data_IF_159722162096
#
_entry.id   IF_159722162096
#
_cell.length_a   1.000
_cell.length_b   1.000
_cell.length_c   1.000
_cell.angle_alpha   90.00
_cell.angle_beta   90.00
_cell.angle_gamma   90.00
#
_symmetry.space_group_name_H-M   'P 1'
#
loop_
_entity.id
_entity.type
_entity.pdbx_description
1 polymer ?
#
# COMPACT_ATOMS: atom_id res chain seq x y z
N UNK A 1 -20.27 13.11 19.74
CA UNK A 1 -20.28 11.97 18.75
C UNK A 1 -18.77 11.61 17.64
N UNK A 2 -17.79 11.58 18.11
CA UNK A 2 -16.26 11.74 17.66
C UNK A 2 -15.97 10.15 17.66
N UNK A 3 -16.42 9.36 18.71
CA UNK A 3 -16.04 8.09 18.59
C UNK A 3 -15.80 7.05 17.85
N UNK A 4 -16.72 7.29 17.01
CA UNK A 4 -17.53 6.23 15.73
C UNK A 4 -16.15 5.93 15.03
N UNK A 5 -15.39 7.07 13.97
CA UNK A 5 -14.62 7.23 12.97
C UNK A 5 -13.91 6.42 13.57
N UNK A 6 -13.33 7.09 15.13
CA UNK A 6 -11.73 6.23 15.46
C UNK A 6 -11.94 5.07 16.03
N UNK A 7 -12.91 4.43 16.64
CA UNK A 7 -13.39 3.15 16.63
C UNK A 7 -13.19 2.19 15.46
N UNK A 8 -13.88 2.89 14.18
CA UNK A 8 -13.49 1.62 13.17
C UNK A 8 -12.23 2.06 12.42
N UNK A 9 -11.43 3.45 12.33
CA UNK A 9 -10.15 3.54 11.96
C UNK A 9 -9.03 2.62 12.77
N UNK A 10 -9.30 2.30 14.19
CA UNK A 10 -8.30 1.37 14.99
C UNK A 10 -9.07 0.15 14.19
N UNK A 11 -9.85 -0.17 14.35
CA UNK A 11 -10.04 -1.58 13.66
C UNK A 11 -9.74 -2.06 12.44
N UNK A 12 -10.07 -0.99 11.64
CA UNK A 12 -9.40 -1.22 10.18
C UNK A 12 -7.94 -1.24 10.54
N UNK A 13 -7.13 -0.38 10.84
CA UNK A 13 -5.39 -0.26 11.06
C UNK A 13 -5.42 -1.91 11.17
N UNK A 14 -6.22 -2.53 12.63
CA UNK A 14 -5.70 -3.61 12.99
C UNK A 14 -5.65 -4.85 12.07
N UNK A 15 -7.07 -4.37 11.52
CA UNK A 15 -7.25 -5.90 10.75
C UNK A 15 -6.03 -5.69 9.51
N UNK A 16 -5.93 -4.75 8.81
CA UNK A 16 -4.50 -4.57 8.16
C UNK A 16 -3.62 -4.88 8.29
N UNK A 17 -3.34 -4.47 9.32
CA UNK A 17 -1.50 -4.91 9.92
C UNK A 17 -1.45 -6.26 9.88
N UNK A 18 -2.84 -7.18 10.53
CA UNK A 18 -2.95 -8.36 10.53
C UNK A 18 -2.98 -9.80 9.32
N UNK A 19 -3.58 -8.69 8.26
CA UNK A 19 -3.87 -8.85 6.95
C UNK A 19 -2.09 -9.15 6.53
N UNK A 20 -1.65 -8.62 6.62
CA UNK A 20 -0.25 -7.56 5.89
C UNK A 20 1.08 -8.67 6.21
N UNK A 21 0.60 -8.96 7.73
CA UNK A 21 1.62 -9.92 8.55
C UNK A 21 1.34 -11.05 8.01
N UNK A 22 -0.39 -11.73 7.53
CA UNK A 22 -0.34 -12.78 6.84
C UNK A 22 0.40 -12.80 5.88
N UNK A 23 0.39 -12.12 5.33
CA UNK A 23 0.63 -12.03 3.84
C UNK A 23 2.42 -12.40 3.76
N UNK A 24 3.18 -11.59 4.86
CA UNK A 24 4.74 -11.74 4.72
C UNK A 24 4.63 -13.27 5.93
N UNK A 25 4.08 -13.73 6.46
CA UNK A 25 4.19 -15.20 6.54
C UNK A 25 4.12 -15.98 5.78
N UNK A 26 3.26 -15.86 4.38
CA UNK A 26 3.23 -16.08 2.67
C UNK A 26 4.03 -16.36 2.16
N UNK A 27 5.17 -15.11 2.66
CA UNK A 27 6.03 -15.29 1.52
C UNK A 27 5.51 -14.18 0.06
N UNK A 28 4.05 -13.95 0.24
CA UNK A 28 3.67 -13.25 -0.82
C UNK A 28 4.05 -11.69 -1.28
N UNK A 29 4.88 -11.03 0.40
CA UNK A 29 5.60 -9.91 -0.34
C UNK A 29 7.09 -9.83 1.35
N UNK A 30 7.68 -8.65 0.69
CA UNK A 30 8.78 -8.71 0.96
C UNK A 30 9.01 -8.28 1.93
N UNK A 31 10.35 -8.64 2.87
CA UNK A 31 10.27 -8.07 4.88
C UNK A 31 10.02 -6.57 4.08
N UNK A 32 10.80 -6.06 3.37
CA UNK A 32 10.45 -4.60 3.25
C UNK A 32 9.15 -3.69 3.12
N UNK A 33 8.46 -4.56 1.87
CA UNK A 33 7.30 -4.21 1.97
C UNK A 33 6.52 -4.43 3.14
N UNK A 34 6.18 -5.56 3.88
CA UNK A 34 5.77 -5.77 5.12
C UNK A 34 6.10 -4.62 6.30
N UNK A 35 7.17 -4.24 6.03
CA UNK A 35 7.76 -2.81 7.08
C UNK A 35 7.24 -1.72 6.48
N UNK A 36 6.94 -1.73 5.32
CA UNK A 36 6.29 -0.56 4.79
C UNK A 36 4.71 -0.01 4.96
N UNK A 37 4.04 -1.42 4.80
CA UNK A 37 2.71 -1.49 5.13
C UNK A 37 2.64 -1.56 6.67
N UNK A 38 3.35 -1.89 7.71
CA UNK A 38 2.73 -1.62 9.11
C UNK A 38 2.78 -0.47 9.56
N UNK A 39 4.27 0.23 8.80
CA UNK A 39 4.43 1.86 9.31
C UNK A 39 3.30 2.37 8.68
N UNK A 40 2.61 2.30 7.39
CA UNK A 40 1.19 3.19 6.96
C UNK A 40 0.09 2.76 7.97
N UNK A 41 0.19 1.17 8.14
CA UNK A 41 -1.25 1.22 9.05
C UNK A 41 -1.47 2.01 10.36
N UNK A 42 -0.04 1.30 11.37
CA UNK A 42 0.78 2.52 12.22
C UNK A 42 0.20 3.75 12.47
N UNK A 43 0.46 4.27 11.70
CA UNK A 43 0.55 5.91 11.08
C UNK A 43 -1.03 6.32 11.13
N UNK A 44 -1.74 5.87 10.60
CA UNK A 44 -3.51 5.71 10.41
C UNK A 44 -4.09 5.58 11.62
N UNK A 45 -3.46 4.59 12.36
CA UNK A 45 -3.87 4.40 13.90
C UNK A 45 -3.94 5.80 14.95
N UNK A 46 -2.35 6.25 15.02
CA UNK A 46 -1.79 6.80 15.46
C UNK A 46 -2.50 8.31 15.47
N UNK A 47 -2.66 8.72 13.95
CA UNK A 47 -3.65 9.89 13.36
C UNK A 47 -5.15 10.12 14.18
N UNK A 48 -5.52 8.56 13.71
CA UNK A 48 -7.38 8.63 14.44
C UNK A 48 -7.25 8.68 15.84
N UNK A 49 -6.68 8.55 16.74
CA UNK A 49 -6.09 8.47 17.86
C UNK A 49 -6.28 9.65 18.80
N UNK A 50 -4.83 11.00 17.87
CA UNK A 50 -4.47 12.23 18.01
C UNK A 50 -5.52 12.84 17.17
N UNK A 51 -6.77 13.31 16.82
CA UNK A 51 -7.28 14.41 16.16
C UNK A 51 -6.87 15.75 16.31
N UNK A 52 -6.34 16.24 17.62
CA UNK A 52 -6.18 17.78 18.26
C UNK A 52 -4.49 18.44 17.87
N UNK A 53 -3.69 17.40 17.46
CA UNK A 53 -2.56 17.86 17.09
C UNK A 53 -2.63 17.93 15.23
N UNK A 54 -3.20 17.16 14.62
CA UNK A 54 -3.52 17.44 13.16
C UNK A 54 -4.45 18.45 12.79
N UNK A 55 -5.65 19.02 13.89
CA UNK A 55 -5.67 20.37 13.55
C UNK A 55 -5.37 21.73 13.32
N UNK A 56 -4.12 21.86 14.35
CA UNK A 56 -2.98 22.70 14.50
C UNK A 56 -2.05 22.68 13.25
N UNK A 57 -2.05 21.65 12.68
CA UNK A 57 -1.17 21.57 11.59
C UNK A 57 -1.86 22.06 10.24
N UNK A 58 -3.49 21.67 9.99
CA UNK A 58 -3.88 21.62 9.28
C UNK A 58 -4.15 22.89 8.79
N UNK A 59 -4.58 23.81 9.90
CA UNK A 59 -5.07 25.52 10.05
C UNK A 59 -3.54 25.92 9.07
N UNK A 60 -2.69 25.49 9.38
CA UNK A 60 -1.26 26.18 8.82
C UNK A 60 -1.12 25.87 7.08
N UNK A 61 -1.75 24.57 6.76
CA UNK A 61 -1.82 24.13 5.15
C UNK A 61 -2.82 24.88 4.58
N UNK A 62 -3.73 25.60 5.30
CA UNK A 62 -5.16 26.08 4.96
C UNK A 62 -6.02 24.86 4.42
N UNK A 63 -6.24 23.79 5.04
CA UNK A 63 -6.99 22.38 4.36
C UNK A 63 -8.47 22.52 5.64
N UNK A 64 -9.25 22.59 4.84
CA UNK A 64 -10.36 23.14 6.22
C UNK A 64 -10.85 21.65 6.76
N UNK A 65 -10.44 20.40 6.60
CA UNK A 65 -10.35 19.69 7.29
C UNK A 65 -9.17 18.31 6.83
N UNK A 66 -8.67 17.39 8.44
CA UNK A 66 -7.96 16.29 8.27
C UNK A 66 -8.53 15.57 6.70
N UNK A 67 -9.59 15.14 6.93
CA UNK A 67 -9.80 14.17 6.20
C UNK A 67 -9.41 14.41 4.41
N UNK A 68 -9.67 15.80 4.25
CA UNK A 68 -9.64 16.35 2.67
C UNK A 68 -8.07 16.26 2.39
N UNK A 69 -6.90 16.32 3.44
CA UNK A 69 -5.69 15.67 3.79
C UNK A 69 -5.37 14.45 3.00
N UNK A 70 -5.59 13.23 4.17
CA UNK A 70 -5.48 12.07 4.07
C UNK A 70 -6.43 11.34 2.66
N UNK A 71 -7.35 12.31 1.88
CA UNK A 71 -8.16 11.92 0.21
C UNK A 71 -7.22 12.08 -0.52
N UNK A 72 -6.25 13.12 -0.19
CA UNK A 72 -5.01 13.39 -1.29
C UNK A 72 -4.46 12.67 -1.11
N UNK A 73 -3.52 12.96 0.16
CA UNK A 73 -2.26 11.65 0.11
C UNK A 73 -2.65 10.38 0.11
N UNK A 74 -4.12 9.66 0.46
CA UNK A 74 -4.37 8.74 -0.23
C UNK A 74 -4.48 8.02 -1.57
N UNK A 75 -4.93 9.47 -2.27
CA UNK A 75 -5.37 9.02 -4.16
C UNK A 75 -3.42 9.29 -4.40
N UNK A 76 -2.62 10.08 -4.25
CA UNK A 76 -1.76 9.94 -4.46
C UNK A 76 -0.54 9.06 -4.10
N UNK A 77 -0.64 8.07 -2.91
CA UNK A 77 -0.23 6.95 -2.66
C UNK A 77 -1.11 6.02 -3.34
N UNK A 78 -2.22 5.74 -3.74
CA UNK A 78 -2.92 4.74 -4.84
C UNK A 78 -2.16 4.67 -5.83
N UNK A 79 -2.40 5.72 -6.15
CA UNK A 79 -1.81 6.49 -8.11
C UNK A 79 -0.07 5.77 -7.97
N UNK A 80 0.76 5.83 -6.95
CA UNK A 80 1.60 5.76 -7.16
C UNK A 80 2.06 4.31 -6.70
N UNK A 81 1.30 3.25 -6.23
CA UNK A 81 1.29 2.05 -5.97
C UNK A 81 0.81 1.20 -6.86
N UNK A 82 -0.35 1.98 -7.79
CA UNK A 82 -0.87 1.51 -9.35
C UNK A 82 -0.02 1.62 -10.11
N UNK A 83 0.71 3.04 -10.31
CA UNK A 83 2.03 3.00 -11.43
C UNK A 83 2.99 1.38 -11.22
N UNK A 84 3.75 1.95 -10.25
CA UNK A 84 4.76 0.36 -9.65
C UNK A 84 4.22 -0.93 -10.27
N UNK A 85 3.10 -0.75 -9.78
CA UNK A 85 2.09 -2.31 -10.20
C UNK A 85 2.30 -2.66 -11.51
N UNK A 86 1.46 -1.47 -12.04
CA UNK A 86 2.16 -1.64 -13.52
C UNK A 86 3.35 -2.10 -14.21
N UNK A 87 4.00 -0.74 -13.54
CA UNK A 87 5.28 -1.07 -14.30
C UNK A 87 5.83 -2.68 -14.43
N UNK A 88 6.00 -3.14 -12.74
CA UNK A 88 6.21 -4.48 -12.56
C UNK A 88 5.75 -5.53 -13.40
N UNK A 89 4.51 -5.61 -13.64
CA UNK A 89 3.69 -6.45 -14.38
C UNK A 89 3.92 -6.61 -15.80
N UNK A 90 4.52 -5.06 -16.45
CA UNK A 90 4.96 -5.08 -17.65
C UNK A 90 6.25 -5.91 -17.46
N UNK A 91 7.00 -5.34 -17.07
CA UNK A 91 8.81 -6.27 -16.49
C UNK A 91 8.27 -7.43 -16.53
N UNK A 92 7.78 -7.94 -15.95
CA UNK A 92 7.34 -9.86 -15.38
C UNK A 92 6.75 -10.51 -16.83
N UNK A 93 6.00 -9.58 -17.35
CA UNK A 93 5.31 -10.07 -18.46
C UNK A 93 6.50 -10.30 -19.72
N UNK A 94 7.06 -9.41 -19.92
CA UNK A 94 7.97 -9.69 -21.24
C UNK A 94 9.11 -10.97 -20.62
N UNK A 95 9.49 -10.66 -19.53
CA UNK A 95 10.52 -11.85 -19.30
C UNK A 95 10.08 -13.20 -19.21
N UNK A 96 8.49 -13.12 -19.06
CA UNK A 96 7.76 -14.50 -19.17
C UNK A 96 7.88 -14.84 -20.91
N UNK A 97 7.76 -13.88 -21.73
CA UNK A 97 7.78 -13.84 -22.96
C UNK A 97 9.18 -14.21 -24.06
N UNK A 98 10.03 -13.99 -23.24
CA UNK A 98 11.53 -13.94 -23.66
C UNK A 98 11.69 -15.77 -23.24
N UNK A 99 11.71 -16.04 -22.06
CA UNK A 99 11.73 -17.21 -21.46
C UNK A 99 10.94 -18.27 -21.74
N UNK A 100 9.52 -18.32 -22.69
CA UNK A 100 8.63 -18.59 -23.52
C UNK A 100 9.51 -19.01 -24.82
N UNK A 101 9.96 -17.69 -25.24
CA UNK A 101 10.68 -17.97 -26.75
C UNK A 101 12.15 -18.65 -26.98
N UNK A 102 12.91 -18.66 -25.50
CA UNK A 102 14.16 -19.43 -25.49
C UNK A 102 13.66 -20.67 -25.46
N UNK A 103 12.82 -21.55 -24.88
CA UNK A 103 12.85 -22.68 -24.53
C UNK A 103 11.87 -23.25 -25.67
N UNK A 104 11.37 -22.55 -26.14
CA UNK A 104 10.53 -23.33 -27.68
C UNK A 104 11.58 -23.23 -28.83
N UNK A 105 12.42 -22.08 -28.81
CA UNK A 105 13.86 -22.40 -29.81
C UNK A 105 14.74 -23.17 -29.37
N UNK A 106 14.96 -23.37 -28.35
CA UNK A 106 16.01 -24.91 -27.66
C UNK A 106 15.04 -25.71 -27.90
N UNK A 107 13.97 -26.33 -27.54
CA UNK A 107 12.65 -27.52 -28.22
C UNK A 107 13.10 -27.72 -29.72
N UNK A 108 13.20 -26.51 -30.40
CA UNK A 108 13.14 -26.81 -31.93
C UNK A 108 15.10 -27.23 -32.19
N UNK A 109 15.42 -26.75 -32.06
CA UNK A 109 16.75 -27.21 -32.18
C UNK A 109 17.22 -28.49 -31.53
N UNK A 110 16.53 -29.20 -31.20
CA UNK A 110 16.81 -30.80 -30.44
C UNK A 110 16.10 -31.86 -31.04
N UNK A 111 15.52 -31.40 -32.07
CA UNK A 111 14.80 -32.49 -32.77
C UNK A 111 15.04 -32.51 -34.33
#
# INVERSE_FOLDING_TARGET
>A
MINGVATLGVFFGLFMGYYTFVKYKRKEISSWQALGWEVIWTGIIVVVLIPGQISNFLDKVKIARALDLFLVLGMIFLLAVSFYLFVNINKQKRKHEELVQILAIKKAEKR
#
